data_IF_580650965445
#
_entry.id   IF_580650965445
#
_cell.length_a   1.000
_cell.length_b   1.000
_cell.length_c   1.000
_cell.angle_alpha   90.00
_cell.angle_beta   90.00
_cell.angle_gamma   90.00
#
_symmetry.space_group_name_H-M   'P 1'
#
loop_
_entity.id
_entity.type
_entity.pdbx_description
1 polymer ?
#
# COMPACT_ATOMS: atom_id res chain seq x y z
N UNK A 1 32.95 -9.11 -6.02
CA UNK A 1 33.04 -7.61 -5.07
C UNK A 1 33.50 -8.84 -3.38
N UNK A 2 34.45 -8.17 -3.00
CA UNK A 2 34.95 -8.64 -1.70
C UNK A 2 34.31 -8.12 -0.60
N UNK A 3 34.36 -8.44 0.73
CA UNK A 3 33.64 -7.65 1.68
C UNK A 3 34.58 -6.78 2.44
N UNK A 4 35.82 -6.83 1.85
CA UNK A 4 36.41 -5.43 2.31
C UNK A 4 36.09 -4.10 0.71
N UNK A 5 36.18 -4.39 -0.26
CA UNK A 5 35.70 -3.10 -0.89
C UNK A 5 34.29 -3.02 -1.13
N UNK A 6 33.41 -3.73 -0.25
CA UNK A 6 32.39 -3.75 0.05
C UNK A 6 32.11 -2.50 0.92
N UNK A 7 32.54 -3.34 2.50
CA UNK A 7 32.75 -1.95 3.44
C UNK A 7 33.59 -0.78 3.74
N UNK A 8 34.79 -0.62 3.01
CA UNK A 8 35.44 0.06 3.32
C UNK A 8 34.75 1.66 3.14
N UNK A 9 33.63 1.65 2.30
CA UNK A 9 33.84 3.22 1.70
C UNK A 9 32.80 3.35 3.33
N UNK A 10 31.82 2.81 3.62
CA UNK A 10 30.72 2.75 4.76
C UNK A 10 31.85 3.00 6.10
N UNK A 11 32.83 2.14 6.37
CA UNK A 11 33.92 2.20 7.29
C UNK A 11 34.22 4.05 7.56
N UNK A 12 34.80 4.35 6.23
CA UNK A 12 35.62 5.63 5.90
C UNK A 12 34.57 6.38 6.30
N UNK A 13 33.16 6.32 5.35
CA UNK A 13 32.03 7.61 5.95
C UNK A 13 31.59 7.52 7.29
N UNK A 14 31.57 6.66 8.23
CA UNK A 14 31.15 6.75 9.37
C UNK A 14 32.21 7.15 10.38
N UNK A 15 33.48 6.75 10.59
CA UNK A 15 34.74 7.44 11.23
C UNK A 15 34.69 8.62 10.94
N UNK A 16 34.47 9.60 9.94
CA UNK A 16 34.31 10.79 9.69
C UNK A 16 33.19 11.10 9.97
N UNK A 17 32.26 10.87 9.90
CA UNK A 17 31.22 11.54 10.30
C UNK A 17 31.22 11.69 11.90
N UNK A 18 31.72 10.10 12.64
CA UNK A 18 31.89 10.47 14.17
C UNK A 18 32.76 11.56 14.34
N UNK A 19 34.09 11.82 13.77
CA UNK A 19 35.01 13.14 14.19
C UNK A 19 34.64 14.09 13.77
N UNK A 20 33.22 14.44 12.81
CA UNK A 20 33.00 16.11 12.74
C UNK A 20 32.01 15.93 13.50
N UNK A 21 30.76 14.71 14.48
CA UNK A 21 29.93 14.87 15.28
C UNK A 21 30.73 15.16 16.82
N UNK A 22 31.88 14.79 16.98
CA UNK A 22 32.67 15.30 18.39
C UNK A 22 33.17 16.45 18.18
N UNK A 23 33.50 17.05 17.02
CA UNK A 23 33.80 18.42 16.70
C UNK A 23 33.08 19.18 16.66
N UNK A 24 31.44 19.04 16.80
CA UNK A 24 30.16 19.63 16.69
C UNK A 24 29.30 19.46 17.54
N UNK A 25 29.50 18.75 18.96
CA UNK A 25 28.72 18.97 20.01
C UNK A 25 28.83 20.18 20.92
N UNK A 26 30.17 21.24 20.70
CA UNK A 26 30.23 22.44 21.25
C UNK A 26 28.99 23.41 21.36
N UNK A 27 28.11 23.06 20.79
CA UNK A 27 27.30 23.86 19.78
C UNK A 27 25.82 24.16 20.85
N UNK A 28 25.13 23.42 20.52
CA UNK A 28 23.65 24.26 21.06
C UNK A 28 22.51 22.67 21.53
N UNK A 29 22.76 23.36 22.75
CA UNK A 29 21.11 22.81 23.95
C UNK A 29 20.12 23.51 23.49
N UNK A 30 19.09 22.65 23.17
CA UNK A 30 17.82 22.58 23.60
C UNK A 30 16.97 23.52 23.56
N UNK A 31 15.49 23.27 23.44
CA UNK A 31 14.68 22.36 23.32
C UNK A 31 13.33 22.18 22.46
N UNK A 32 12.75 21.09 22.10
CA UNK A 32 11.82 20.51 21.88
C UNK A 32 10.18 20.61 22.63
N UNK A 33 9.21 20.98 22.29
CA UNK A 33 7.94 20.62 21.68
C UNK A 33 7.25 20.62 23.20
N UNK A 34 5.65 21.02 23.41
CA UNK A 34 4.24 20.04 23.26
C UNK A 34 3.47 21.01 23.49
N UNK A 35 2.31 19.96 22.77
CA UNK A 35 0.61 20.52 22.18
C UNK A 35 -0.32 20.20 23.09
N UNK A 36 -1.70 20.19 22.68
CA UNK A 36 -3.32 20.09 22.86
C UNK A 36 -3.78 20.35 22.23
N UNK A 37 -4.65 19.68 21.22
CA UNK A 37 -5.87 18.77 21.45
C UNK A 37 -7.33 19.41 21.56
N UNK A 38 -8.62 18.72 21.34
CA UNK A 38 -9.59 18.62 21.65
C UNK A 38 -11.55 19.01 21.14
N UNK A 39 -11.65 18.05 19.74
CA UNK A 39 -13.01 17.72 20.39
C UNK A 39 -14.07 18.49 20.22
N UNK A 40 -15.12 18.16 19.93
CA UNK A 40 -16.41 17.19 18.93
C UNK A 40 -17.75 17.64 19.51
N UNK A 41 -19.03 17.53 18.80
CA UNK A 41 -20.23 16.73 18.56
C UNK A 41 -21.56 17.81 18.46
N UNK A 42 -22.22 16.93 17.86
CA UNK A 42 -24.20 17.12 17.51
C UNK A 42 -24.44 16.30 18.44
N UNK A 43 -25.76 16.86 18.04
CA UNK A 43 -27.20 15.31 18.73
C UNK A 43 -28.42 16.06 17.77
N UNK A 44 -29.35 14.57 17.16
CA UNK A 44 -30.59 14.65 16.72
C UNK A 44 -31.44 14.20 17.42
N UNK A 45 -32.60 14.67 17.12
CA UNK A 45 -33.91 14.19 17.42
C UNK A 45 -35.10 14.00 16.76
N UNK A 46 -36.22 12.94 17.10
CA UNK A 46 -37.05 11.66 16.37
C UNK A 46 -38.53 11.91 16.87
N UNK A 47 -39.38 11.24 15.59
CA UNK A 47 -40.43 10.14 15.83
C UNK A 47 -42.00 10.38 15.77
N UNK A 48 -42.57 10.06 15.16
CA UNK A 48 -43.76 9.53 16.08
C UNK A 48 -44.70 8.70 14.90
N UNK A 49 -45.35 7.75 15.60
CA UNK A 49 -47.01 7.43 15.47
C UNK A 49 -47.89 6.05 14.77
N UNK A 50 -48.61 5.28 15.10
CA UNK A 50 -49.00 4.06 15.68
C UNK A 50 -50.19 3.61 15.09
N UNK A 51 -50.80 4.27 14.20
CA UNK A 51 -52.06 3.84 13.44
C UNK A 51 -51.50 3.49 12.13
N UNK A 52 -50.61 3.79 11.68
CA UNK A 52 -49.89 3.26 10.35
C UNK A 52 -49.58 1.83 10.48
N UNK A 53 -49.67 1.39 11.86
CA UNK A 53 -48.93 0.20 11.66
C UNK A 53 -48.83 -1.08 11.63
N UNK A 54 -49.95 -1.61 10.67
CA UNK A 54 -49.88 -2.76 9.84
C UNK A 54 -49.51 -2.63 8.40
N UNK A 55 -49.82 -1.45 8.23
CA UNK A 55 -49.11 -1.11 6.94
C UNK A 55 -47.77 -0.75 6.49
N UNK A 56 -47.39 0.23 8.07
CA UNK A 56 -46.34 0.05 8.42
C UNK A 56 -45.30 -1.29 8.72
N UNK A 57 -45.93 -1.96 8.84
CA UNK A 57 -45.20 -2.90 9.26
C UNK A 57 -45.12 -4.15 7.61
N UNK A 58 -45.92 -3.95 6.92
CA UNK A 58 -45.17 -4.86 5.59
C UNK A 58 -44.62 -3.68 4.74
N UNK A 59 -44.91 -2.35 4.81
CA UNK A 59 -43.58 -0.99 4.24
C UNK A 59 -42.42 -1.74 4.94
N UNK A 60 -42.17 -1.07 5.97
CA UNK A 60 -41.30 -1.64 6.91
C UNK A 60 -40.50 -3.07 6.85
N UNK A 61 -41.20 -4.05 6.65
CA UNK A 61 -40.94 -5.61 5.98
C UNK A 61 -40.02 -4.90 4.62
N UNK A 62 -40.87 -4.54 3.68
CA UNK A 62 -40.32 -4.39 2.58
C UNK A 62 -39.43 -3.54 2.23
N UNK A 63 -39.60 -1.99 3.43
CA UNK A 63 -37.47 -1.50 3.79
C UNK A 63 -36.88 -2.49 3.88
N UNK A 64 -37.05 -2.98 5.38
CA UNK A 64 -35.90 -3.93 5.49
C UNK A 64 -35.24 -4.83 4.54
N UNK A 65 -36.15 -5.41 3.74
CA UNK A 65 -36.20 -6.34 2.61
C UNK A 65 -35.10 -5.50 1.74
N UNK A 66 -35.42 -4.06 1.19
CA UNK A 66 -34.95 -3.40 0.18
C UNK A 66 -33.26 -3.10 1.23
N UNK A 67 -32.83 -2.81 2.11
CA UNK A 67 -32.28 -2.08 2.90
C UNK A 67 -31.20 -3.64 3.36
N UNK A 68 -31.73 -5.09 3.39
CA UNK A 68 -31.08 -6.01 3.60
C UNK A 68 -30.58 -6.33 2.13
N UNK A 69 -30.88 -6.21 0.86
CA UNK A 69 -30.58 -6.20 -0.63
C UNK A 69 -29.07 -5.62 -0.43
N UNK A 70 -29.62 -4.11 -0.29
CA UNK A 70 -28.58 -2.71 -0.66
C UNK A 70 -27.70 -3.23 0.75
N UNK A 71 -27.60 -3.61 1.51
CA UNK A 71 -26.25 -4.06 2.07
C UNK A 71 -25.60 -5.42 1.48
N UNK A 72 -26.38 -6.40 1.61
CA UNK A 72 -26.07 -7.21 0.90
C UNK A 72 -25.11 -6.97 -0.79
N UNK A 73 -26.04 -6.18 -1.44
CA UNK A 73 -24.89 -5.62 -2.84
C UNK A 73 -23.68 -4.97 -2.23
N UNK A 74 -23.41 -4.45 -1.38
CA UNK A 74 -22.56 -3.89 -0.82
C UNK A 74 -21.21 -4.67 -0.22
N UNK A 75 -21.90 -5.67 0.13
CA UNK A 75 -21.20 -6.97 0.87
C UNK A 75 -20.57 -7.48 -0.51
N UNK A 76 -21.68 -7.83 -1.33
CA UNK A 76 -21.16 -8.72 -2.42
C UNK A 76 -20.34 -7.75 -3.35
N UNK A 77 -20.17 -6.55 -3.98
CA UNK A 77 -18.99 -5.62 -4.48
C UNK A 77 -17.65 -6.11 -3.52
N UNK A 78 -18.23 -5.61 -2.37
CA UNK A 78 -16.64 -5.99 -1.29
C UNK A 78 -16.05 -7.27 -2.03
N UNK A 79 -16.73 -8.10 -1.76
CA UNK A 79 -16.06 -9.59 -1.62
C UNK A 79 -15.58 -9.69 -2.76
N UNK A 80 -16.47 -9.08 -4.47
CA UNK A 80 -15.90 -9.70 -5.69
C UNK A 80 -14.09 -8.48 -5.69
N UNK A 81 -13.86 -7.05 -5.35
CA UNK A 81 -13.42 -6.64 -5.33
C UNK A 81 -12.12 -6.84 -4.57
N UNK A 82 -12.36 -7.65 -3.63
CA UNK A 82 -11.42 -8.25 -2.92
C UNK A 82 -10.86 -9.56 -3.29
N UNK A 83 -11.62 -10.22 -4.21
CA UNK A 83 -11.46 -11.85 -4.28
C UNK A 83 -10.70 -11.68 -6.01
N UNK A 84 -11.19 -10.11 -6.79
CA UNK A 84 -10.31 -10.01 -7.60
C UNK A 84 -8.55 -9.29 -7.71
N UNK A 85 -8.75 -8.59 -6.52
CA UNK A 85 -7.50 -8.08 -5.76
C UNK A 85 -6.50 -8.97 -5.76
N UNK A 86 -7.20 -10.49 -4.33
CA UNK A 86 -6.33 -11.57 -4.40
C UNK A 86 -5.87 -12.14 -5.59
N UNK A 87 -6.79 -12.22 -6.60
CA UNK A 87 -6.46 -13.07 -8.06
C UNK A 87 -5.59 -12.81 -8.43
N UNK A 88 -5.28 -11.08 -8.65
CA UNK A 88 -4.11 -9.86 -9.43
C UNK A 88 -3.30 -10.78 -8.71
N UNK A 89 -2.72 -10.37 -6.99
CA UNK A 89 -1.87 -10.20 -6.31
C UNK A 89 -1.25 -12.27 -6.26
N UNK A 90 -1.80 -12.95 -6.39
CA UNK A 90 -1.50 -14.39 -6.45
C UNK A 90 -0.69 -14.72 -8.05
N UNK A 91 -1.15 -13.81 -8.94
CA UNK A 91 -0.67 -13.96 -10.40
C UNK A 91 0.64 -13.44 -10.10
N UNK A 92 1.17 -12.49 -9.53
CA UNK A 92 2.13 -11.73 -9.60
C UNK A 92 2.95 -12.33 -8.61
N UNK A 93 3.02 -13.37 -7.49
CA UNK A 93 3.67 -13.75 -7.05
C UNK A 93 4.55 -15.19 -7.73
N UNK A 94 5.45 -15.41 -7.47
CA UNK A 94 6.44 -16.70 -8.00
C UNK A 94 5.61 -17.44 -7.13
N UNK A 95 5.35 -18.64 -8.18
CA UNK A 95 4.54 -20.02 -7.51
C UNK A 95 3.50 -19.82 -7.35
N UNK A 96 2.25 -19.01 -7.46
CA UNK A 96 1.17 -18.65 -6.90
C UNK A 96 0.83 -18.27 -5.28
N UNK A 97 1.65 -18.79 -4.92
CA UNK A 97 1.61 -18.38 -3.49
C UNK A 97 2.02 -17.19 -2.82
N UNK A 98 0.84 -16.19 -2.11
CA UNK A 98 1.21 -15.12 -1.19
C UNK A 98 1.68 -15.12 -0.40
N UNK A 99 3.02 -14.43 -0.06
CA UNK A 99 4.07 -14.24 1.31
C UNK A 99 2.71 -14.34 2.23
N UNK A 100 3.46 -15.16 3.54
CA UNK A 100 2.71 -14.73 4.77
C UNK A 100 2.63 -13.36 4.99
N UNK A 101 1.79 -12.92 5.95
CA UNK A 101 1.76 -11.75 6.09
C UNK A 101 0.82 -10.02 5.71
N UNK A 102 1.04 -10.65 3.99
CA UNK A 102 -0.07 -9.74 3.23
C UNK A 102 -1.49 -9.75 3.42
N UNK A 103 -1.91 -10.58 3.28
CA UNK A 103 -3.18 -10.91 3.69
C UNK A 103 -3.56 -10.12 5.09
N UNK A 104 -3.38 -10.18 6.44
CA UNK A 104 -3.19 -9.93 7.71
C UNK A 104 -2.99 -8.62 7.23
N UNK A 105 -2.41 -7.85 6.32
CA UNK A 105 -2.47 -6.17 6.72
C UNK A 105 -3.82 -5.69 5.85
N UNK A 106 -4.79 -6.53 5.52
CA UNK A 106 -5.92 -5.96 4.98
C UNK A 106 -5.78 -5.56 3.51
N UNK A 107 -7.02 -4.87 3.02
CA UNK A 107 -6.99 -4.36 1.36
C UNK A 107 -5.67 -3.67 1.22
N UNK A 108 -5.45 -2.13 2.08
CA UNK A 108 -4.57 -1.42 2.09
C UNK A 108 -3.03 -2.26 1.58
N UNK A 109 -2.72 -3.59 2.56
CA UNK A 109 -1.37 -3.92 2.20
C UNK A 109 -1.41 -5.00 0.86
N UNK A 110 -2.53 -5.35 0.76
CA UNK A 110 -2.61 -5.83 -0.96
C UNK A 110 -2.27 -4.82 -2.14
N UNK A 111 -3.03 -4.10 -2.03
CA UNK A 111 -2.47 -2.62 -3.00
C UNK A 111 -1.79 -2.47 -2.97
N UNK A 112 -0.82 -2.22 -1.94
CA UNK A 112 0.50 -1.58 -1.88
C UNK A 112 1.33 -2.50 -2.25
N UNK A 113 1.32 -3.88 -2.29
CA UNK A 113 1.96 -5.27 -2.60
C UNK A 113 1.77 -4.85 -4.13
N UNK A 114 0.44 -5.04 -4.91
CA UNK A 114 0.15 -5.11 -6.30
C UNK A 114 0.89 -3.58 -6.78
N UNK A 115 0.96 -2.86 -6.46
CA UNK A 115 1.81 -1.20 -6.63
C UNK A 115 2.89 -1.43 -6.97
N UNK A 116 3.18 -2.15 -6.12
CA UNK A 116 5.03 -2.86 -5.53
C UNK A 116 5.97 -3.54 -6.90
N UNK A 117 4.64 -4.16 -7.44
CA UNK A 117 5.47 -5.33 -8.55
C UNK A 117 5.16 -4.40 -9.20
N UNK A 118 4.31 -3.44 -9.94
CA UNK A 118 4.52 -2.55 -11.59
C UNK A 118 5.90 -1.39 -10.96
N UNK A 119 5.76 -0.95 -9.87
CA UNK A 119 7.19 -0.38 -8.92
C UNK A 119 8.55 -1.22 -9.66
N UNK A 120 8.96 -1.92 -9.34
CA UNK A 120 9.51 -2.83 -9.29
C UNK A 120 9.98 -3.40 -10.99
N UNK A 121 8.99 -3.70 -11.42
CA UNK A 121 9.04 -4.08 -13.22
C UNK A 121 9.48 -2.55 -13.94
N UNK A 122 9.10 -1.54 -13.00
CA UNK A 122 8.93 0.24 -13.83
C UNK A 122 10.87 0.07 -13.75
N UNK A 123 11.36 -0.09 -12.42
CA UNK A 123 12.99 0.11 -12.04
C UNK A 123 13.82 -1.11 -13.19
N UNK A 124 13.30 -2.30 -13.28
CA UNK A 124 13.97 -3.30 -13.85
C UNK A 124 13.91 -3.04 -15.68
N UNK A 125 13.17 -1.84 -16.11
CA UNK A 125 12.28 -2.31 -17.30
C UNK A 125 14.26 -1.89 -18.40
N UNK A 126 15.21 -1.03 -18.05
CA UNK A 126 16.17 -0.81 -18.24
C UNK A 126 16.97 -2.40 -18.54
N UNK A 127 17.22 -3.22 -17.65
CA UNK A 127 17.44 -4.32 -17.28
C UNK A 127 17.02 -5.29 -17.92
N UNK A 128 15.61 -5.17 -18.41
CA UNK A 128 15.11 -6.56 -19.47
C UNK A 128 15.45 -5.84 -21.05
N UNK A 129 15.80 -5.43 -21.13
CA UNK A 129 16.63 -4.45 -22.56
C UNK A 129 17.65 -5.28 -22.96
N UNK A 130 17.46 -5.66 -24.15
CA UNK A 130 19.10 -6.11 -25.03
C UNK A 130 20.17 -4.89 -24.35
N UNK A 131 21.32 -5.48 -24.33
CA UNK A 131 22.58 -4.85 -23.95
C UNK A 131 23.52 -4.09 -25.24
N UNK A 132 23.57 -2.62 -25.15
CA UNK A 132 23.97 -2.09 -26.32
C UNK A 132 25.10 -2.69 -27.28
N UNK A 133 25.91 -3.44 -26.60
CA UNK A 133 27.29 -3.94 -27.16
C UNK A 133 26.37 -5.10 -28.41
N UNK A 134 25.41 -5.83 -27.83
CA UNK A 134 24.65 -7.05 -28.60
C UNK A 134 23.14 -5.88 -29.51
N UNK A 135 23.00 -4.98 -29.33
CA UNK A 135 22.39 -4.24 -30.17
C UNK A 135 23.25 -3.37 -31.59
N UNK A 136 24.71 -3.03 -31.34
CA UNK A 136 25.58 -2.72 -32.04
C UNK A 136 25.80 -3.73 -33.25
N UNK A 137 26.12 -5.02 -32.70
CA UNK A 137 26.31 -6.60 -33.04
C UNK A 137 25.35 -6.48 -34.15
N UNK A 138 24.34 -6.64 -33.69
CA UNK A 138 22.90 -6.95 -35.15
C UNK A 138 22.78 -5.97 -35.91
N UNK A 139 23.13 -4.72 -35.58
CA UNK A 139 22.99 -3.62 -36.61
C UNK A 139 24.20 -3.37 -38.03
N UNK A 140 25.41 -4.29 -37.65
CA UNK A 140 26.83 -4.17 -38.26
C UNK A 140 26.53 -5.32 -39.18
N UNK A 141 25.58 -6.62 -38.73
CA UNK A 141 25.43 -7.55 -39.71
C UNK A 141 24.35 -7.61 -40.41
N UNK A 142 23.55 -6.03 -40.54
CA UNK A 142 22.61 -6.35 -41.60
C UNK A 142 22.83 -4.96 -42.85
N UNK A 143 23.91 -4.82 -42.70
CA UNK A 143 24.37 -3.98 -43.77
C UNK A 143 25.61 -4.81 -44.78
N UNK A 144 25.63 -5.96 -44.25
CA UNK A 144 27.33 -6.66 -45.37
C UNK A 144 25.93 -7.83 -45.91
#
# INVERSE_FOLDING_TARGET
MDVFSWSMPFVIEKVTEMLYNVLKYEGVEEEDEDPKTVTVDRVKDKLNEEALTSQKQRFNTMKNKIRSIGKMAIIFKTLRQEHENITKLKGLCPGYKIPPGILTGGAEAIEEAVAQFEKAKKMDRMNEGMPEEMQKAAYDDDDD
#
